data_IF_618257114272
#
_entry.id   IF_618257114272
#
_cell.length_a   1.000
_cell.length_b   1.000
_cell.length_c   1.000
_cell.angle_alpha   90.00
_cell.angle_beta   90.00
_cell.angle_gamma   90.00
#
_symmetry.space_group_name_H-M   'P 1'
#
loop_
_entity.id
_entity.type
_entity.pdbx_description
1 polymer ?
#
# COMPACT_ATOMS: atom_id res chain seq x y z
N UNK A 1 12.10 -9.69 -30.86
CA UNK A 1 10.90 -9.53 -30.23
C UNK A 1 10.28 -8.81 -30.40
N UNK A 2 8.92 -9.01 -31.10
CA UNK A 2 7.71 -8.69 -31.39
C UNK A 2 6.79 -7.34 -30.83
N UNK A 3 6.23 -6.65 -31.28
CA UNK A 3 5.49 -5.63 -30.45
C UNK A 3 4.65 -6.56 -29.23
N UNK A 4 4.59 -6.44 -28.21
CA UNK A 4 3.13 -7.39 -27.45
C UNK A 4 2.03 -7.31 -28.17
N UNK A 5 1.15 -8.27 -28.02
CA UNK A 5 -0.07 -7.83 -28.78
C UNK A 5 -1.18 -7.22 -27.23
N UNK A 6 -2.48 -7.08 -27.85
CA UNK A 6 -2.72 -6.44 -26.89
C UNK A 6 -3.68 -7.70 -24.95
N UNK A 7 -4.01 -9.09 -25.82
CA UNK A 7 -3.77 -9.70 -24.60
C UNK A 7 -2.72 -9.84 -23.65
N UNK A 8 -1.40 -10.04 -24.53
CA UNK A 8 -0.50 -9.76 -23.23
C UNK A 8 -0.12 -8.83 -22.57
N UNK A 9 -0.70 -7.50 -23.33
CA UNK A 9 -0.60 -6.18 -21.83
C UNK A 9 -1.94 -6.21 -21.22
N UNK A 10 -3.29 -6.62 -21.60
CA UNK A 10 -4.09 -6.78 -20.84
C UNK A 10 -3.94 -8.22 -19.67
N UNK A 11 -3.28 -9.18 -19.61
CA UNK A 11 -2.58 -10.05 -18.74
C UNK A 11 -1.64 -9.46 -17.43
N UNK A 12 -0.45 -8.34 -18.31
CA UNK A 12 0.13 -7.68 -17.40
C UNK A 12 -0.43 -6.75 -16.56
N UNK A 13 -1.45 -5.93 -16.78
CA UNK A 13 -2.08 -4.55 -15.95
C UNK A 13 -2.91 -5.62 -15.45
N UNK A 14 -3.89 -6.43 -15.56
CA UNK A 14 -4.59 -7.40 -14.57
C UNK A 14 -3.38 -8.27 -13.33
N UNK A 15 -2.52 -8.30 -13.66
CA UNK A 15 -1.47 -8.56 -12.67
C UNK A 15 -0.82 -7.46 -11.84
N UNK A 16 -0.39 -6.35 -12.40
CA UNK A 16 -0.48 -5.03 -11.76
C UNK A 16 -1.47 -4.39 -10.63
N UNK A 17 -2.72 -4.67 -11.34
CA UNK A 17 -3.94 -4.55 -10.16
C UNK A 17 -4.20 -5.20 -9.25
N UNK A 18 -3.98 -6.41 -9.62
CA UNK A 18 -3.87 -7.59 -8.55
C UNK A 18 -2.62 -7.27 -7.60
N UNK A 19 -1.58 -6.93 -7.78
CA UNK A 19 -0.83 -6.58 -6.88
C UNK A 19 -0.93 -5.23 -5.88
N UNK A 20 -1.51 -4.46 -6.94
CA UNK A 20 -1.68 -3.39 -5.63
C UNK A 20 -2.59 -3.53 -5.08
N UNK A 21 -3.04 -4.22 -5.67
CA UNK A 21 -4.82 -4.70 -4.49
C UNK A 21 -3.74 -5.35 -2.99
N UNK A 22 -2.98 -6.16 -3.13
CA UNK A 22 -2.33 -6.70 -2.50
C UNK A 22 -1.38 -5.73 -1.40
N UNK A 23 -0.70 -4.93 -2.06
CA UNK A 23 -0.33 -4.10 -0.80
C UNK A 23 -1.32 -2.69 -0.76
N UNK A 24 -2.17 -2.43 -0.78
CA UNK A 24 -3.23 -1.78 -0.43
C UNK A 24 -3.97 -2.52 1.21
N UNK A 25 -4.33 -3.73 0.65
CA UNK A 25 -4.77 -4.68 1.81
C UNK A 25 -3.68 -5.02 2.78
N UNK A 26 -2.61 -4.69 2.91
CA UNK A 26 -1.17 -4.73 3.55
C UNK A 26 -1.16 -3.76 4.25
N UNK A 27 -1.11 -2.54 3.60
CA UNK A 27 -0.92 -1.16 3.96
C UNK A 27 -2.43 -0.34 5.24
N UNK A 28 -3.71 -1.31 4.40
CA UNK A 28 -4.31 -1.56 5.79
C UNK A 28 -4.35 -2.30 7.14
N UNK A 29 -3.89 -2.95 7.02
CA UNK A 29 -3.40 -3.76 8.10
C UNK A 29 -2.87 -3.27 8.76
N UNK A 30 -1.81 -2.97 8.74
CA UNK A 30 -0.49 -1.90 9.27
C UNK A 30 -1.28 -0.74 10.04
N UNK A 31 -2.10 -0.05 9.43
CA UNK A 31 -2.91 0.89 9.80
C UNK A 31 -3.89 0.52 10.99
N UNK A 32 -4.79 -0.48 10.66
CA UNK A 32 -5.41 -1.22 11.16
C UNK A 32 -4.47 -1.68 12.88
N UNK A 33 -3.15 -2.22 12.96
CA UNK A 33 -2.44 -2.48 14.00
C UNK A 33 -2.09 -1.46 14.56
N UNK A 34 -1.85 -0.67 13.86
CA UNK A 34 -0.72 1.15 14.17
C UNK A 34 -2.12 1.80 15.89
N UNK A 35 -3.35 1.84 15.31
CA UNK A 35 -4.53 2.40 15.79
C UNK A 35 -4.54 1.35 17.28
N UNK A 36 -4.14 0.02 16.72
CA UNK A 36 -4.37 -1.17 18.13
C UNK A 36 -3.25 -0.82 18.86
N UNK A 37 -2.38 -0.77 19.01
CA UNK A 37 -1.08 -0.56 19.48
C UNK A 37 -1.13 0.60 20.63
N UNK A 38 -1.48 1.79 19.46
CA UNK A 38 -1.76 3.15 20.17
C UNK A 38 -2.62 3.07 21.41
N UNK A 39 -3.91 2.38 20.97
CA UNK A 39 -4.85 2.15 22.08
C UNK A 39 -4.02 1.23 23.43
N UNK A 40 -3.26 0.93 23.28
CA UNK A 40 -2.21 0.01 24.26
C UNK A 40 -1.46 1.26 25.66
N UNK A 41 -1.10 2.47 24.92
CA UNK A 41 -0.62 3.78 25.70
C UNK A 41 -1.75 3.64 27.10
N UNK A 42 -0.89 3.53 28.23
CA UNK A 42 -1.37 4.17 29.48
C UNK A 42 -0.61 4.27 30.39
N UNK A 43 -1.26 5.93 31.13
CA UNK A 43 -1.10 6.85 32.12
C UNK A 43 -0.15 6.08 33.29
N UNK A 44 0.33 7.12 34.15
CA UNK A 44 1.23 6.63 35.29
C UNK A 44 -0.13 6.57 36.25
N UNK A 45 -1.44 6.87 36.57
CA UNK A 45 -2.29 6.58 37.18
C UNK A 45 -2.87 5.31 37.31
N UNK A 46 -2.83 4.96 35.99
CA UNK A 46 -3.52 3.55 35.29
C UNK A 46 -2.76 2.47 35.65
N UNK A 47 -1.41 2.72 35.53
CA UNK A 47 -0.12 1.87 35.85
C UNK A 47 0.03 1.35 37.74
N UNK A 48 -0.21 2.38 38.05
CA UNK A 48 -0.55 1.68 39.87
C UNK A 48 1.15 1.41 40.58
N UNK A 49 1.66 0.25 40.82
CA UNK A 49 3.19 0.00 41.56
C UNK A 49 3.83 0.31 39.66
N UNK A 50 3.35 -0.17 38.95
CA UNK A 50 4.73 -0.45 37.92
C UNK A 50 4.63 0.86 37.29
N UNK A 51 5.20 2.06 37.75
CA UNK A 51 5.42 3.65 37.31
C UNK A 51 7.02 3.48 36.27
N UNK A 52 7.48 2.85 36.63
CA UNK A 52 9.08 2.72 35.97
C UNK A 52 9.15 2.44 35.25
N UNK A 53 8.19 1.09 34.53
CA UNK A 53 7.63 0.78 33.20
C UNK A 53 7.34 1.60 32.42
N UNK A 54 6.25 2.64 32.80
CA UNK A 54 5.11 3.17 31.91
C UNK A 54 5.92 3.81 30.55
N UNK A 55 7.26 4.61 30.93
CA UNK A 55 7.58 5.62 29.73
C UNK A 55 8.48 4.35 29.09
N UNK A 56 9.60 3.22 29.72
CA UNK A 56 9.69 2.59 28.36
C UNK A 56 8.95 1.95 27.46
N UNK A 57 7.75 1.01 28.35
CA UNK A 57 6.32 0.83 27.75
C UNK A 57 5.91 1.96 26.60
N UNK A 58 5.55 3.01 27.22
CA UNK A 58 5.13 3.75 26.00
C UNK A 58 6.06 4.18 24.82
N UNK A 59 6.70 4.19 25.02
CA UNK A 59 8.52 4.59 24.08
C UNK A 59 8.20 3.19 23.03
N UNK A 60 8.40 2.41 23.49
CA UNK A 60 7.90 1.31 22.79
C UNK A 60 7.04 1.20 21.78
N UNK A 61 5.66 1.40 22.37
CA UNK A 61 4.24 1.77 21.43
C UNK A 61 4.60 2.70 20.36
N UNK A 62 4.69 3.65 20.56
CA UNK A 62 4.97 5.07 20.22
C UNK A 62 6.05 4.53 18.61
N UNK A 63 6.60 3.89 19.03
CA UNK A 63 7.95 3.46 17.91
C UNK A 63 7.60 2.16 17.05
N UNK A 64 6.69 1.37 17.61
CA UNK A 64 5.64 0.47 16.77
C UNK A 64 4.62 1.16 16.38
N UNK A 65 3.64 2.03 16.69
CA UNK A 65 2.47 2.96 16.27
C UNK A 65 3.42 3.74 14.66
N UNK A 66 4.52 4.26 14.77
CA UNK A 66 5.22 4.70 13.98
C UNK A 66 5.37 4.41 12.73
N UNK A 67 6.37 3.00 13.28
CA UNK A 67 6.26 2.64 12.06
C UNK A 67 5.56 1.51 11.46
N UNK A 68 4.28 1.48 11.95
CA UNK A 68 3.31 0.81 11.27
C UNK A 68 2.85 1.65 10.55
N UNK A 69 2.48 3.04 11.03
CA UNK A 69 1.80 4.21 10.08
C UNK A 69 3.03 4.53 8.76
N UNK A 70 4.15 4.40 8.95
CA UNK A 70 5.12 4.87 7.65
C UNK A 70 4.73 3.28 6.96
N UNK A 71 4.93 2.42 6.80
CA UNK A 71 4.54 1.05 6.30
C UNK A 71 3.19 1.28 5.86
N UNK A 72 2.42 1.69 6.65
CA UNK A 72 0.63 1.68 5.93
C UNK A 72 0.96 2.57 4.49
N UNK A 73 1.41 3.94 4.76
CA UNK A 73 1.90 5.10 3.73
C UNK A 73 2.42 4.03 2.73
N UNK A 74 3.68 3.70 2.99
CA UNK A 74 4.76 3.10 1.93
C UNK A 74 4.11 1.94 0.92
N UNK A 75 3.48 1.28 1.58
CA UNK A 75 2.37 0.23 0.92
C UNK A 75 1.37 0.95 -0.30
N UNK A 76 1.03 1.97 0.56
CA UNK A 76 -0.45 2.94 -0.29
C UNK A 76 0.61 3.61 -1.49
N UNK A 77 1.56 3.75 -1.52
CA UNK A 77 2.36 4.61 -2.13
C UNK A 77 2.58 3.62 -3.66
N UNK A 78 3.09 2.23 -2.92
CA UNK A 78 3.12 1.68 -4.16
C UNK A 78 2.05 0.64 -4.92
N UNK A 79 1.13 0.76 -4.28
CA UNK A 79 -0.22 0.13 -5.13
C UNK A 79 -0.90 1.53 -6.02
N UNK A 80 -0.66 2.58 -5.43
CA UNK A 80 -0.78 3.65 -6.18
C UNK A 80 0.22 4.03 -7.51
N UNK A 81 1.24 3.27 -7.52
CA UNK A 81 2.47 3.17 -8.73
C UNK A 81 2.21 2.25 -9.49
N UNK A 82 1.32 1.16 -9.14
CA UNK A 82 1.30 -0.23 -9.72
C UNK A 82 -0.32 0.36 -10.56
N UNK A 83 -0.98 0.90 -9.95
CA UNK A 83 -2.33 1.31 -10.64
C UNK A 83 -2.15 2.17 -11.69
N UNK A 84 -1.13 3.48 -11.21
CA UNK A 84 -1.01 4.34 -12.60
C UNK A 84 -0.05 3.64 -13.50
N UNK A 85 0.77 2.85 -13.50
CA UNK A 85 1.41 2.16 -14.44
C UNK A 85 0.37 1.28 -15.09
N UNK A 86 -0.47 0.63 -14.44
CA UNK A 86 -1.64 -0.30 -15.15
C UNK A 86 -2.19 0.75 -16.10
N UNK A 87 -2.55 1.91 -15.61
CA UNK A 87 -3.43 3.08 -16.55
C UNK A 87 -2.64 3.39 -17.56
N UNK A 88 -1.67 3.68 -17.86
CA UNK A 88 -0.84 4.17 -19.02
C UNK A 88 -0.43 3.22 -19.83
N UNK A 89 -0.48 1.86 -19.66
CA UNK A 89 -0.10 1.05 -20.29
C UNK A 89 -1.47 1.05 -21.10
N UNK A 90 -2.48 0.58 -20.45
CA UNK A 90 -4.32 0.72 -21.32
C UNK A 90 -4.23 1.80 -21.73
N UNK A 91 -4.05 2.73 -21.67
CA UNK A 91 -3.92 3.76 -21.98
C UNK A 91 -3.57 3.85 -23.46
N UNK A 92 -2.15 3.51 -23.83
CA UNK A 92 -1.42 3.80 -24.82
C UNK A 92 -1.62 2.39 -26.26
N UNK A 93 -1.96 1.21 -25.49
CA UNK A 93 -2.94 0.29 -25.95
C UNK A 93 -3.84 0.38 -26.84
N UNK A 94 -4.82 1.34 -25.84
CA UNK A 94 -5.86 1.91 -26.53
C UNK A 94 -5.59 3.08 -28.22
N UNK A 95 -5.32 4.01 -27.49
CA UNK A 95 -4.13 4.76 -28.60
C UNK A 95 -3.74 4.40 -29.86
N UNK A 96 -2.56 3.15 -29.75
CA UNK A 96 -2.45 2.37 -30.43
C UNK A 96 -3.23 1.69 -31.67
N UNK A 97 -4.36 1.09 -30.86
CA UNK A 97 -5.48 0.46 -31.36
C UNK A 97 -6.17 1.19 -32.42
N UNK A 98 -6.55 2.48 -32.23
CA UNK A 98 -7.12 3.74 -32.80
C UNK A 98 -6.64 4.52 -33.81
N UNK A 99 -5.24 4.24 -34.10
CA UNK A 99 -4.16 4.60 -34.31
C UNK A 99 -4.05 3.73 -35.90
N UNK A 100 -3.77 2.35 -35.56
CA UNK A 100 -4.41 1.49 -36.96
C UNK A 100 -5.81 1.25 -37.38
N UNK A 101 -6.58 1.35 -36.73
CA UNK A 101 -8.04 1.20 -37.20
C UNK A 101 -8.45 2.56 -38.19
N UNK A 102 -8.16 3.60 -38.16
CA UNK A 102 -7.61 5.16 -38.64
C UNK A 102 -7.10 5.14 -39.70
N UNK A 103 -6.13 3.69 -40.29
CA UNK A 103 -5.14 4.23 -41.14
C UNK A 103 -5.95 3.11 -42.42
N UNK A 104 -6.48 2.19 -42.34
CA UNK A 104 -7.13 1.68 -43.32
C UNK A 104 -9.07 2.04 -43.81
#
# INVERSE_FOLDING_TARGET
MGLPSSEEVSVATDALRTEATSWQVQGEKLDALSAQVEAMEFGRVEAGLFQIMVSPYNDVIRTVTARCAEGAVAMAEMANTLRHVADVYEAEDQAGAHRIRNVY
#
